data_IF_683703250339
#
_entry.id   IF_683703250339
#
_cell.length_a   1.000
_cell.length_b   1.000
_cell.length_c   1.000
_cell.angle_alpha   90.00
_cell.angle_beta   90.00
_cell.angle_gamma   90.00
#
_symmetry.space_group_name_H-M   'P 1'
#
loop_
_entity.id
_entity.type
_entity.pdbx_description
1 polymer ?
#
# COMPACT_ATOMS: atom_id res chain seq x y z
N UNK A 1 18.09 10.33 9.64
CA UNK A 1 17.09 11.06 9.71
C UNK A 1 16.43 10.31 9.46
N UNK A 2 14.98 10.94 10.07
CA UNK A 2 13.70 10.06 10.26
C UNK A 2 13.03 10.81 8.80
N UNK A 3 12.96 10.14 7.70
CA UNK A 3 12.17 10.02 6.80
C UNK A 3 10.74 10.79 7.25
N UNK A 4 9.85 11.54 5.93
CA UNK A 4 8.15 11.48 6.68
C UNK A 4 7.61 10.47 5.97
N UNK A 5 6.48 9.94 6.43
CA UNK A 5 5.74 9.06 5.68
C UNK A 5 5.03 9.72 4.47
N UNK A 6 4.79 8.90 3.16
CA UNK A 6 4.02 9.63 2.25
C UNK A 6 2.71 8.62 2.48
N UNK A 7 2.01 9.12 2.79
CA UNK A 7 0.73 8.52 2.76
C UNK A 7 -0.16 8.71 1.87
N UNK A 8 -0.51 7.54 1.34
CA UNK A 8 -1.41 7.97 -0.30
C UNK A 8 -2.81 7.14 0.42
N UNK A 9 -3.28 8.53 0.72
CA UNK A 9 -4.95 8.00 1.14
C UNK A 9 -5.92 7.68 0.14
N UNK A 10 -6.03 7.00 0.34
CA UNK A 10 -7.22 5.91 -1.08
C UNK A 10 -8.73 6.82 -0.58
N UNK A 11 -9.28 6.77 -0.73
CA UNK A 11 -10.59 7.12 -1.06
C UNK A 11 -11.60 6.60 -0.11
N UNK A 12 -12.07 6.87 1.05
CA UNK A 12 -13.01 5.81 1.61
C UNK A 12 -12.32 4.59 2.42
N UNK A 13 -11.17 4.26 2.56
CA UNK A 13 -10.54 3.54 3.29
C UNK A 13 -9.66 3.41 4.59
N UNK A 14 -10.73 4.16 5.45
CA UNK A 14 -10.32 5.14 6.58
C UNK A 14 -8.73 6.04 6.76
N UNK A 15 -8.75 6.22 5.52
CA UNK A 15 -7.75 7.57 5.45
C UNK A 15 -7.71 8.78 5.82
N UNK A 16 -9.01 9.14 6.47
CA UNK A 16 -9.28 10.15 7.31
C UNK A 16 -8.99 9.76 8.86
N UNK A 17 -8.91 9.17 9.47
CA UNK A 17 -9.37 8.46 10.23
C UNK A 17 -7.54 8.19 10.87
N UNK A 18 -6.56 7.81 9.90
CA UNK A 18 -5.40 7.57 10.12
C UNK A 18 -4.73 9.06 10.20
N UNK A 19 -4.91 9.95 8.72
CA UNK A 19 -4.46 11.31 9.05
C UNK A 19 -4.43 11.87 10.13
N UNK A 20 -5.98 11.71 10.83
CA UNK A 20 -6.79 12.43 12.31
C UNK A 20 -5.87 12.02 12.98
N UNK A 21 -5.44 11.01 13.19
CA UNK A 21 -4.24 10.08 14.16
C UNK A 21 -3.61 10.35 14.35
N UNK A 22 -2.53 10.76 13.11
CA UNK A 22 -1.25 11.50 12.61
C UNK A 22 -1.03 12.96 13.31
N UNK A 23 -2.61 13.77 12.47
CA UNK A 23 -2.52 14.83 12.79
C UNK A 23 -2.77 15.56 14.83
N UNK A 24 -3.79 14.99 15.42
CA UNK A 24 -4.12 14.86 16.68
C UNK A 24 -2.19 14.17 17.53
N UNK A 25 -1.22 13.45 17.14
CA UNK A 25 -0.22 13.13 17.49
C UNK A 25 0.93 14.41 17.48
N UNK A 26 1.20 14.72 15.88
CA UNK A 26 1.78 15.63 15.50
C UNK A 26 1.96 16.84 15.22
N UNK A 27 0.60 17.54 15.69
CA UNK A 27 0.21 18.91 14.92
C UNK A 27 0.03 18.78 13.39
N UNK A 28 -1.39 19.55 13.33
CA UNK A 28 -1.62 19.76 11.49
C UNK A 28 -0.61 19.85 10.64
N UNK A 29 0.32 21.21 11.24
CA UNK A 29 1.46 21.90 10.77
C UNK A 29 2.13 21.32 10.06
N UNK A 30 2.37 19.96 11.02
CA UNK A 30 3.41 19.20 10.71
C UNK A 30 3.20 18.22 9.59
N UNK A 31 2.11 18.14 9.05
CA UNK A 31 1.90 16.59 8.12
C UNK A 31 1.59 17.91 6.43
N UNK A 32 2.34 17.81 5.51
CA UNK A 32 1.70 18.34 4.26
C UNK A 32 0.61 17.68 3.37
N UNK A 33 -0.37 18.29 2.99
CA UNK A 33 -1.19 17.54 1.92
C UNK A 33 -1.16 18.06 0.81
N UNK A 34 -1.56 17.43 0.06
CA UNK A 34 -1.46 17.12 -1.39
C UNK A 34 -2.91 16.25 -1.57
N UNK A 35 -4.30 17.46 -2.24
CA UNK A 35 -5.22 16.76 -2.54
C UNK A 35 -5.61 17.36 -4.49
N UNK A 36 -5.68 18.51 -4.37
CA UNK A 36 -5.67 19.27 -5.82
C UNK A 36 -4.91 20.34 -5.99
N UNK A 37 -4.37 20.95 -7.15
CA UNK A 37 -3.92 22.34 -6.76
C UNK A 37 -5.46 23.83 -6.25
N UNK A 38 -6.69 22.89 -6.84
CA UNK A 38 -7.64 23.86 -6.30
C UNK A 38 -8.14 23.64 -5.37
N UNK A 39 -7.90 22.52 -4.13
CA UNK A 39 -8.55 22.03 -3.21
C UNK A 39 -7.96 23.23 -2.14
N UNK A 40 -8.57 23.73 -0.63
CA UNK A 40 -8.23 24.26 0.00
C UNK A 40 -7.60 23.67 1.00
N UNK A 41 -7.65 22.44 1.08
CA UNK A 41 -6.87 21.70 1.97
C UNK A 41 -4.97 21.42 1.48
N UNK A 42 -4.91 21.51 0.15
CA UNK A 42 -3.74 21.58 -0.15
C UNK A 42 -2.67 22.59 0.42
N UNK A 43 -1.58 22.13 1.01
CA UNK A 43 -0.32 23.05 1.65
C UNK A 43 -0.17 23.99 0.32
N UNK A 44 0.34 25.56 1.22
CA UNK A 44 0.16 26.25 0.32
C UNK A 44 2.17 25.94 -0.40
N UNK A 45 2.99 25.44 0.44
CA UNK A 45 4.02 24.64 -0.03
C UNK A 45 4.03 23.88 -1.34
N UNK A 46 2.95 22.89 -1.26
CA UNK A 46 2.92 21.91 -2.10
C UNK A 46 2.47 22.51 -3.27
N UNK A 47 1.51 23.53 -3.48
CA UNK A 47 0.68 24.15 -4.26
C UNK A 47 2.05 25.20 -5.15
N UNK A 48 3.12 25.84 -4.13
CA UNK A 48 3.87 26.99 -5.05
C UNK A 48 4.91 25.22 -5.66
N UNK A 49 5.44 24.78 -4.76
CA UNK A 49 6.83 23.66 -5.25
C UNK A 49 6.18 23.21 -5.98
N UNK A 50 5.45 22.16 -6.30
CA UNK A 50 5.19 20.83 -6.68
C UNK A 50 4.08 21.78 -8.24
N UNK A 51 2.78 22.13 -7.94
CA UNK A 51 2.40 22.70 -8.94
C UNK A 51 2.27 24.17 -9.30
N UNK A 52 3.33 24.73 -9.18
CA UNK A 52 3.97 26.22 -9.95
C UNK A 52 5.31 26.09 -10.24
N UNK A 53 5.79 24.84 -9.96
CA UNK A 53 7.27 24.97 -10.09
C UNK A 53 7.81 23.48 -10.11
N UNK A 54 7.10 22.94 -10.22
CA UNK A 54 7.05 20.92 -10.66
C UNK A 54 8.63 20.71 -9.99
N UNK A 55 8.78 21.57 -8.79
CA UNK A 55 10.30 20.72 -7.92
C UNK A 55 10.06 20.11 -7.29
N UNK A 56 10.33 19.06 -7.70
CA UNK A 56 10.52 17.26 -6.61
C UNK A 56 11.58 17.69 -5.75
N UNK A 57 12.39 18.18 -6.45
CA UNK A 57 14.23 17.98 -5.16
C UNK A 57 13.69 19.27 -4.39
N UNK A 58 13.33 20.49 -4.62
CA UNK A 58 13.43 21.48 -3.70
C UNK A 58 12.10 20.05 -2.44
N UNK A 59 11.03 19.95 -3.12
CA UNK A 59 9.86 19.27 -2.14
C UNK A 59 10.82 18.28 -1.57
N UNK A 60 11.73 17.18 -1.46
CA UNK A 60 12.43 16.47 -1.02
C UNK A 60 13.34 17.68 -0.24
N UNK A 61 14.22 17.98 -0.29
CA UNK A 61 14.83 19.34 0.62
C UNK A 61 13.81 19.51 1.96
N UNK A 62 13.23 20.25 1.19
CA UNK A 62 11.79 20.53 2.63
C UNK A 62 11.57 19.51 3.40
N UNK A 63 11.31 18.43 2.66
CA UNK A 63 10.83 16.97 3.52
C UNK A 63 11.58 16.24 4.51
N UNK A 64 13.06 17.20 4.12
CA UNK A 64 14.53 16.46 4.99
C UNK A 64 14.83 17.24 5.93
N UNK A 65 14.38 18.98 5.76
CA UNK A 65 15.17 20.03 6.62
C UNK A 65 14.24 20.39 7.56
N UNK A 66 12.84 19.94 7.79
CA UNK A 66 11.82 20.22 8.59
C UNK A 66 11.37 19.07 9.23
N UNK A 67 10.62 19.19 10.14
CA UNK A 67 10.17 18.44 10.99
C UNK A 67 9.31 17.97 10.96
N UNK A 68 8.73 18.04 9.10
CA UNK A 68 7.47 17.22 8.77
C UNK A 68 7.75 15.54 9.02
N UNK A 69 6.30 15.37 9.27
CA UNK A 69 6.02 14.20 9.98
C UNK A 69 5.29 13.36 8.75
N UNK A 70 4.81 13.41 7.92
CA UNK A 70 4.13 13.24 7.19
C UNK A 70 3.41 13.96 5.76
N UNK A 71 3.71 13.67 3.94
CA UNK A 71 2.64 13.99 2.81
C UNK A 71 1.13 12.89 2.99
N UNK A 72 0.49 13.77 2.47
CA UNK A 72 -0.78 13.32 2.47
C UNK A 72 -1.70 13.46 1.71
N UNK A 73 -2.40 12.57 1.25
CA UNK A 73 -3.66 13.50 0.48
C UNK A 73 -4.04 12.28 -1.11
N UNK A 74 -4.63 13.22 -1.60
CA UNK A 74 -5.45 11.52 -3.00
C UNK A 74 -4.31 11.90 -4.37
N UNK A 75 -3.84 11.09 -4.30
CA UNK A 75 -2.51 11.21 -5.40
C UNK A 75 -1.84 9.82 -5.35
N UNK A 76 -1.33 9.02 -7.00
CA UNK A 76 -1.27 7.53 -7.25
C UNK A 76 0.32 7.78 -6.69
N UNK A 77 1.02 6.40 -6.13
CA UNK A 77 1.76 6.35 -5.23
C UNK A 77 3.19 7.06 -5.75
N UNK A 78 3.05 6.56 -7.20
CA UNK A 78 4.13 6.93 -8.12
C UNK A 78 4.92 8.30 -7.90
N UNK A 79 3.86 9.64 -7.40
CA UNK A 79 4.07 10.82 -7.49
C UNK A 79 5.41 10.94 -6.63
N UNK A 80 5.15 10.44 -5.54
CA UNK A 80 6.65 10.92 -4.71
C UNK A 80 7.94 10.16 -4.28
N UNK A 81 7.77 8.73 -5.54
CA UNK A 81 8.22 7.55 -5.10
C UNK A 81 9.83 7.44 -5.31
N UNK A 82 9.68 8.83 -6.25
CA UNK A 82 11.21 9.32 -6.86
C UNK A 82 12.30 10.00 -5.50
N UNK A 83 11.11 10.45 -4.59
CA UNK A 83 11.97 11.41 -3.61
C UNK A 83 11.82 10.87 -2.08
N UNK A 84 10.68 10.18 -1.74
CA UNK A 84 10.07 9.35 -0.66
C UNK A 84 10.23 7.67 -0.84
N UNK A 85 11.39 7.02 -0.17
CA UNK A 85 11.12 5.54 -0.52
C UNK A 85 9.92 4.91 0.14
N UNK A 86 9.85 3.81 -0.96
CA UNK A 86 8.88 3.30 -0.66
C UNK A 86 8.11 2.46 0.59
N UNK A 87 9.32 2.13 1.13
CA UNK A 87 9.10 1.59 2.78
C UNK A 87 8.67 2.54 3.76
N UNK A 88 8.86 4.09 2.95
CA UNK A 88 7.72 5.04 3.86
C UNK A 88 6.45 5.26 3.37
N UNK A 89 6.31 4.40 2.21
CA UNK A 89 5.20 4.71 1.87
C UNK A 89 3.60 3.46 2.65
N UNK A 90 2.66 4.14 3.25
CA UNK A 90 1.69 3.98 3.54
C UNK A 90 -0.01 4.10 3.12
N UNK A 91 -0.44 2.97 2.95
CA UNK A 91 -1.75 3.19 2.53
C UNK A 91 -2.88 1.98 2.99
N UNK A 92 -4.23 2.86 2.82
CA UNK A 92 -5.19 1.61 3.12
C UNK A 92 -6.11 1.53 2.21
N UNK A 93 -6.65 0.20 2.12
CA UNK A 93 -7.36 -0.26 1.66
C UNK A 93 -8.67 -1.36 2.05
N UNK A 94 -9.65 -0.76 1.42
CA UNK A 94 -11.20 -1.67 1.62
C UNK A 94 -11.90 -2.73 0.76
N UNK A 95 -12.96 -3.64 1.26
CA UNK A 95 -13.37 -4.15 0.39
C UNK A 95 -13.75 -3.62 -0.87
N UNK A 96 -13.88 -3.79 -1.54
CA UNK A 96 -13.97 -2.93 -2.91
C UNK A 96 -15.21 -2.42 -3.32
N UNK A 97 -16.33 -3.63 -3.23
CA UNK A 97 -17.39 -3.33 -2.73
C UNK A 97 -17.91 -2.35 -2.09
N UNK A 98 -17.94 -2.47 -0.60
CA UNK A 98 -17.83 -2.02 0.55
C UNK A 98 -17.48 -0.17 0.12
N UNK A 99 -16.29 -0.60 -0.53
CA UNK A 99 -15.59 0.86 -0.54
C UNK A 99 -16.58 1.77 -1.68
N UNK A 100 -17.20 0.97 -2.72
CA UNK A 100 -17.67 2.04 -3.62
C UNK A 100 -18.95 2.13 -3.08
N UNK A 101 -19.71 1.39 -2.32
CA UNK A 101 -21.05 1.30 -1.58
C UNK A 101 -20.95 2.66 -0.58
N UNK A 102 -19.45 2.85 0.16
CA UNK A 102 -19.06 3.72 1.18
C UNK A 102 -18.99 5.18 0.44
N UNK A 103 -18.45 5.31 -0.68
CA UNK A 103 -18.32 6.92 -1.17
C UNK A 103 -19.61 6.67 -2.15
N UNK A 104 -20.54 5.77 -2.91
CA UNK A 104 -21.67 6.62 -2.95
C UNK A 104 -22.38 7.41 -2.39
N UNK A 105 -22.58 6.38 -1.12
CA UNK A 105 -23.08 7.64 0.20
C UNK A 105 -22.47 8.70 0.72
N UNK A 106 -21.40 8.55 0.50
CA UNK A 106 -20.99 10.09 0.70
C UNK A 106 -20.81 10.90 0.14
N UNK A 107 -20.92 10.73 -1.26
CA UNK A 107 -21.60 11.43 -2.29
C UNK A 107 -23.22 12.24 -2.18
N UNK A 108 -23.97 11.13 -2.17
CA UNK A 108 -25.24 11.54 -1.73
C UNK A 108 -25.34 12.35 -0.71
N UNK A 109 -25.08 12.10 0.36
CA UNK A 109 -24.93 13.19 1.79
C UNK A 109 -24.44 14.22 1.86
N UNK A 110 -22.98 14.53 0.84
CA UNK A 110 -22.09 15.78 1.35
C UNK A 110 -21.76 16.12 -0.29
N UNK A 111 -22.48 15.68 -1.24
CA UNK A 111 -22.29 16.40 -2.94
C UNK A 111 -23.43 16.61 -3.40
N UNK A 112 -24.67 15.97 -2.93
CA UNK A 112 -26.22 16.35 -3.40
C UNK A 112 -26.50 15.51 -4.58
N UNK A 113 -25.20 14.11 -4.63
CA UNK A 113 -25.36 13.58 -6.14
C UNK A 113 -26.78 12.04 -5.85
N UNK A 114 -27.71 12.55 -6.81
CA UNK A 114 -28.53 11.48 -7.20
C UNK A 114 -28.79 10.17 -7.94
N UNK A 115 -27.72 9.86 -8.45
CA UNK A 115 -27.84 9.07 -9.39
C UNK A 115 -27.69 7.41 -8.37
N UNK A 116 -27.84 6.27 -9.33
CA UNK A 116 -28.38 5.31 -8.55
C UNK A 116 -26.50 4.77 -7.90
N UNK A 117 -26.73 3.43 -6.84
CA UNK A 117 -25.37 2.49 -7.20
C UNK A 117 -24.99 2.24 -7.96
N UNK A 118 -25.85 1.52 -9.45
CA UNK A 118 -24.66 1.52 -10.39
C UNK A 118 -24.31 2.32 -11.03
N UNK A 119 -25.04 3.30 -11.39
CA UNK A 119 -24.27 4.56 -11.73
C UNK A 119 -23.30 5.36 -11.76
N UNK A 120 -23.38 5.39 -10.78
CA UNK A 120 -21.76 5.73 -9.82
C UNK A 120 -21.15 4.65 -9.88
N UNK A 121 -21.20 3.32 -9.35
CA UNK A 121 -20.02 2.02 -9.89
C UNK A 121 -19.26 2.13 -11.44
N UNK A 122 -20.72 2.50 -12.55
CA UNK A 122 -19.68 2.68 -13.93
C UNK A 122 -18.79 3.83 -14.09
N UNK A 123 -18.77 5.15 -13.05
CA UNK A 123 -18.15 6.23 -13.84
C UNK A 123 -16.57 5.57 -13.64
N UNK A 124 -15.87 5.85 -14.28
CA UNK A 124 -14.62 5.39 -14.37
C UNK A 124 -13.67 5.95 -13.74
N UNK A 125 -13.85 7.17 -12.94
CA UNK A 125 -13.23 7.26 -11.23
C UNK A 125 -13.50 6.66 -10.40
N UNK A 126 -14.59 5.51 -10.34
CA UNK A 126 -14.75 4.68 -9.30
C UNK A 126 -14.13 3.30 -9.57
N UNK A 127 -14.11 3.21 -10.90
CA UNK A 127 -13.77 1.65 -11.37
C UNK A 127 -12.15 1.37 -11.03
N UNK A 128 -12.00 0.52 -10.41
CA UNK A 128 -10.34 0.05 -10.18
C UNK A 128 -9.19 1.09 -9.57
N UNK A 129 -10.45 1.64 -8.67
CA UNK A 129 -9.68 3.33 -7.73
C UNK A 129 -8.67 2.16 -6.69
N UNK A 130 -8.80 1.84 -6.00
CA UNK A 130 -7.33 1.66 -5.10
C UNK A 130 -5.98 1.05 -5.85
N UNK A 131 -6.38 -0.10 -7.04
CA UNK A 131 -5.40 -0.58 -7.55
C UNK A 131 -4.33 0.75 -8.76
N UNK A 132 -5.30 1.21 -9.36
CA UNK A 132 -5.02 2.96 -9.84
C UNK A 132 -4.33 4.11 -8.72
N UNK A 133 -4.64 4.30 -7.68
CA UNK A 133 -3.78 4.66 -6.78
C UNK A 133 -2.39 4.00 -6.12
N UNK A 134 -2.19 2.70 -6.21
CA UNK A 134 -1.16 1.79 -6.42
C UNK A 134 -0.19 1.71 -7.36
N UNK A 135 -0.77 2.25 -8.66
CA UNK A 135 -0.03 1.40 -10.06
C UNK A 135 1.57 1.97 -9.88
N UNK A 136 2.44 1.30 -10.77
CA UNK A 136 3.57 1.51 -10.86
C UNK A 136 4.30 1.05 -9.72
N UNK A 137 4.30 0.81 -8.42
CA UNK A 137 4.91 0.40 -7.04
C UNK A 137 4.25 -0.74 -6.76
N UNK A 138 5.58 -1.92 -6.67
CA UNK A 138 5.73 -3.35 -6.18
C UNK A 138 4.81 -3.09 -4.89
N UNK A 139 3.20 -4.02 -4.85
CA UNK A 139 2.29 -4.11 -3.62
C UNK A 139 3.32 -4.18 -2.37
N UNK A 140 3.92 -5.07 -2.56
CA UNK A 140 5.01 -6.06 -1.66
C UNK A 140 6.52 -5.35 -0.80
N UNK A 141 6.31 -4.20 -2.17
CA UNK A 141 7.26 -2.83 -1.43
C UNK A 141 7.01 -2.10 -0.45
N UNK A 142 5.91 -1.63 -0.10
CA UNK A 142 5.08 -0.58 0.46
C UNK A 142 5.39 -1.06 1.64
N UNK A 143 6.20 0.23 2.44
CA UNK A 143 6.05 0.12 4.03
C UNK A 143 4.70 -0.12 4.60
N UNK A 144 3.73 0.00 4.66
CA UNK A 144 2.46 -0.33 4.86
C UNK A 144 1.49 -0.33 4.12
N UNK A 145 0.43 -1.61 4.00
CA UNK A 145 -0.69 -1.28 3.43
C UNK A 145 -1.42 -1.86 4.51
N UNK A 146 -2.71 -1.09 5.33
CA UNK A 146 -3.50 -1.08 6.38
C UNK A 146 -4.79 -2.06 5.49
N UNK A 147 -5.38 -2.34 6.13
CA UNK A 147 -6.65 -3.38 5.43
C UNK A 147 -8.28 -2.30 6.79
N UNK A 148 -8.92 -1.50 6.00
CA UNK A 148 -10.20 -0.94 7.07
C UNK A 148 -10.66 -1.88 7.89
N UNK A 149 -10.85 -3.26 7.35
CA UNK A 149 -11.32 -4.25 8.04
C UNK A 149 -10.45 -4.51 9.60
N UNK A 150 -9.41 -4.08 9.70
CA UNK A 150 -8.44 -4.51 10.18
C UNK A 150 -7.77 -3.44 10.87
N UNK A 151 -8.46 -1.97 10.98
CA UNK A 151 -7.73 -1.12 11.36
C UNK A 151 -6.80 -0.72 12.33
N UNK A 152 -7.47 -1.54 13.93
CA UNK A 152 -6.57 -1.35 14.86
C UNK A 152 -5.19 -2.48 14.73
N UNK A 153 -5.31 -3.82 13.71
CA UNK A 153 -4.29 -4.08 13.65
C UNK A 153 -3.40 -2.98 12.92
N UNK A 154 -3.68 -3.03 11.48
CA UNK A 154 -2.98 -2.25 10.76
C UNK A 154 -2.55 -0.81 11.31
N UNK A 155 -3.10 -0.22 12.51
CA UNK A 155 -2.28 0.88 13.49
C UNK A 155 -1.37 0.28 14.44
N UNK A 156 -1.35 -0.88 15.02
CA UNK A 156 -0.05 -1.50 15.92
C UNK A 156 0.32 -1.52 15.03
N UNK A 157 0.76 -2.05 13.80
CA UNK A 157 2.08 -2.25 12.84
C UNK A 157 2.65 -1.35 12.23
N UNK A 158 1.61 -0.26 12.19
CA UNK A 158 1.89 0.99 11.72
C UNK A 158 3.16 1.44 12.65
N UNK A 159 2.58 1.54 13.90
CA UNK A 159 3.41 1.96 15.40
C UNK A 159 4.65 1.45 15.52
N UNK A 160 4.61 0.08 15.42
CA UNK A 160 6.20 -0.64 15.14
C UNK A 160 6.68 -0.63 14.38
N UNK A 161 6.50 -0.27 13.38
CA UNK A 161 7.56 -0.51 12.10
C UNK A 161 8.38 1.12 11.87
N UNK A 162 7.71 2.22 12.24
CA UNK A 162 7.68 3.60 11.75
C UNK A 162 8.33 4.27 13.21
N UNK A 163 7.89 3.31 14.72
CA UNK A 163 8.02 3.81 15.96
C UNK A 163 7.63 5.38 16.50
N UNK A 164 6.29 5.60 15.59
CA UNK A 164 5.51 6.79 15.29
C UNK A 164 4.05 6.94 16.61
N UNK A 165 3.50 5.91 17.27
CA UNK A 165 3.09 5.21 18.63
C UNK A 165 1.54 6.34 18.46
N UNK A 166 0.88 6.50 17.10
CA UNK A 166 -0.46 6.98 17.35
C UNK A 166 -1.31 6.57 17.98
N UNK A 167 -2.30 6.93 18.53
CA UNK A 167 -3.34 6.31 19.16
C UNK A 167 -4.62 6.13 17.98
N UNK A 168 -5.62 5.08 18.17
CA UNK A 168 -6.06 4.86 17.10
C UNK A 168 -6.94 5.92 17.34
N UNK A 169 -7.63 6.56 15.88
CA UNK A 169 -8.61 7.57 16.06
C UNK A 169 -10.19 6.76 14.80
N UNK A 170 -10.84 6.88 15.94
CA UNK A 170 -12.26 6.16 15.17
C UNK A 170 -13.38 7.24 15.18
N UNK A 171 -13.58 8.22 13.81
CA UNK A 171 -14.42 9.23 14.08
C UNK A 171 -15.65 7.84 13.44
N UNK A 172 -17.02 8.47 13.56
CA UNK A 172 -18.39 8.21 13.06
C UNK A 172 -18.66 6.88 12.15
N UNK A 173 -18.08 5.98 12.48
CA UNK A 173 -18.32 4.62 11.67
C UNK A 173 -19.89 5.40 11.27
N UNK A 174 -19.66 4.97 9.83
CA UNK A 174 -20.86 5.34 8.76
C UNK A 174 -21.48 4.83 8.91
N UNK A 175 -23.22 5.54 8.14
CA UNK A 175 -24.41 5.02 9.00
C UNK A 175 -24.98 3.19 9.12
N UNK A 176 -23.50 2.69 8.53
CA UNK A 176 -23.50 1.24 8.77
C UNK A 176 -23.02 0.59 9.76
N UNK A 177 -23.36 1.03 10.75
CA UNK A 177 -22.93 0.57 11.95
C UNK A 177 -23.55 -0.55 11.75
N UNK A 178 -23.43 -2.03 13.04
CA UNK A 178 -23.84 -2.92 13.09
C UNK A 178 -25.21 -2.15 13.99
N UNK A 179 -26.56 -2.45 13.15
CA UNK A 179 -27.79 -2.05 13.62
C UNK A 179 -28.99 -1.11 13.02
N UNK A 180 -28.71 -0.97 11.94
CA UNK A 180 -30.08 0.07 11.53
C UNK A 180 -30.18 -0.23 9.94
N UNK A 181 -30.92 -0.65 9.34
CA UNK A 181 -31.38 -1.06 8.09
C UNK A 181 -30.16 -1.48 7.06
N UNK A 182 -30.25 -2.46 6.46
CA UNK A 182 -29.80 -3.20 5.62
C UNK A 182 -30.40 -2.79 4.52
N UNK A 183 -30.34 -1.72 3.67
CA UNK A 183 -30.99 -1.68 2.70
C UNK A 183 -29.91 -3.03 1.41
N UNK A 184 -31.09 -4.12 1.33
CA UNK A 184 -30.07 -5.35 1.16
C UNK A 184 -30.39 -4.77 -0.36
N UNK A 185 -28.98 -4.75 -1.11
CA UNK A 185 -28.78 -4.46 -2.38
C UNK A 185 -28.61 -5.92 -3.14
N UNK A 186 -29.31 -5.27 -3.73
CA UNK A 186 -29.36 -6.64 -5.22
C UNK A 186 -28.25 -6.91 -5.61
N UNK A 187 -28.33 -8.48 -5.65
CA UNK A 187 -26.99 -9.27 -5.90
C UNK A 187 -26.41 -9.02 -7.08
N UNK A 188 -27.58 -8.69 -8.77
CA UNK A 188 -27.08 -8.14 -9.68
C UNK A 188 -26.53 -6.87 -9.85
N UNK A 189 -26.53 -5.97 -8.92
CA UNK A 189 -25.76 -4.62 -8.74
C UNK A 189 -24.65 -4.89 -7.67
N UNK A 190 -24.59 -6.40 -7.20
CA UNK A 190 -22.86 -6.17 -6.28
C UNK A 190 -22.07 -7.16 -7.39
N UNK A 191 -22.70 -8.09 -7.93
CA UNK A 191 -22.23 -8.65 -9.29
C UNK A 191 -21.48 -7.67 -10.45
N UNK A 192 -22.08 -6.76 -10.48
CA UNK A 192 -21.88 -5.72 -11.39
C UNK A 192 -20.67 -4.65 -10.68
N UNK A 193 -20.83 -4.40 -9.84
CA UNK A 193 -19.53 -3.58 -9.09
C UNK A 193 -18.29 -4.76 -9.13
N UNK A 194 -18.45 -6.22 -8.82
CA UNK A 194 -17.08 -6.69 -8.61
C UNK A 194 -16.43 -6.95 -10.02
N UNK A 195 -17.43 -7.11 -11.01
CA UNK A 195 -16.75 -6.97 -12.60
C UNK A 195 -16.05 -5.82 -13.12
N UNK A 196 -16.85 -5.18 -12.89
CA UNK A 196 -16.19 -3.79 -12.79
C UNK A 196 -15.09 -3.20 -11.90
N UNK A 197 -14.78 -3.93 -10.87
CA UNK A 197 -13.79 -3.58 -10.11
C UNK A 197 -12.59 -4.80 -9.84
N UNK A 198 -12.63 -5.80 -10.62
CA UNK A 198 -11.67 -6.72 -10.76
C UNK A 198 -10.34 -6.98 -10.26
N UNK A 199 -9.56 -5.29 -10.66
CA UNK A 199 -8.14 -5.46 -10.37
C UNK A 199 -7.93 -5.26 -8.87
N UNK A 200 -9.10 -4.29 -8.48
CA UNK A 200 -9.30 -3.97 -7.25
C UNK A 200 -9.54 -5.09 -6.37
N UNK A 201 -10.55 -6.25 -6.33
CA UNK A 201 -10.65 -7.49 -5.96
C UNK A 201 -9.49 -8.16 -5.76
N UNK A 202 -8.51 -8.58 -7.06
CA UNK A 202 -7.34 -9.40 -6.98
C UNK A 202 -6.39 -8.71 -5.96
N UNK A 203 -6.35 -7.25 -5.93
CA UNK A 203 -5.02 -6.54 -5.33
C UNK A 203 -5.49 -6.92 -3.50
N UNK A 204 -7.10 -6.35 -3.41
CA UNK A 204 -7.54 -6.56 -2.18
C UNK A 204 -7.24 -7.75 -1.42
N UNK A 205 -7.21 -9.06 -2.34
CA UNK A 205 -7.02 -10.46 -1.69
C UNK A 205 -5.61 -10.45 -1.64
N UNK A 206 -4.94 -9.95 -2.51
CA UNK A 206 -3.26 -9.87 -2.15
C UNK A 206 -3.02 -9.10 -0.92
N UNK A 207 -3.59 -7.99 -1.00
CA UNK A 207 -2.64 -7.33 0.31
C UNK A 207 -3.50 -7.74 1.53
N UNK A 208 -4.44 -8.26 1.77
CA UNK A 208 -5.23 -9.22 2.81
C UNK A 208 -4.53 -10.11 2.88
N UNK A 209 -3.98 -11.28 2.24
CA UNK A 209 -2.69 -12.13 2.71
C UNK A 209 -1.55 -11.47 3.07
N UNK A 210 -0.86 -10.77 2.75
CA UNK A 210 0.20 -9.96 2.93
C UNK A 210 0.19 -9.51 4.03
N UNK A 211 -1.30 -8.72 4.72
CA UNK A 211 -1.47 -8.07 5.50
C UNK A 211 -1.53 -9.34 6.84
N UNK A 212 -2.24 -10.27 6.73
CA UNK A 212 -2.23 -11.18 7.61
C UNK A 212 -1.10 -11.47 7.82
N UNK A 213 0.05 -12.06 6.72
CA UNK A 213 1.52 -12.15 7.06
C UNK A 213 2.20 -11.71 7.81
N UNK A 214 2.33 -10.51 7.55
CA UNK A 214 3.14 -9.51 8.61
C UNK A 214 2.48 -9.64 9.86
N UNK A 215 1.15 -9.06 10.10
CA UNK A 215 0.73 -9.10 11.91
C UNK A 215 0.99 -10.40 12.20
N UNK A 216 1.08 -12.17 11.32
CA UNK A 216 1.83 -12.85 12.19
C UNK A 216 2.89 -12.82 13.02
N UNK A 217 3.96 -12.80 11.95
CA UNK A 217 5.72 -12.07 12.46
C UNK A 217 5.39 -10.84 12.91
N UNK A 218 4.42 -10.31 13.45
CA UNK A 218 4.79 -9.22 14.78
C UNK A 218 3.91 -9.13 15.61
N UNK A 219 2.82 -10.20 15.90
CA UNK A 219 2.53 -10.73 17.21
C UNK A 219 3.58 -11.87 17.29
N UNK A 220 4.49 -12.70 16.64
CA UNK A 220 5.38 -13.25 16.96
C UNK A 220 6.63 -12.68 16.99
N UNK A 221 6.84 -11.31 17.39
CA UNK A 221 7.77 -10.29 17.31
C UNK A 221 9.19 -10.67 17.01
N UNK A 222 8.75 -11.04 15.48
CA UNK A 222 9.87 -11.10 14.45
C UNK A 222 10.05 -10.14 13.32
N UNK A 223 10.82 -10.19 12.74
CA UNK A 223 10.92 -9.43 11.46
C UNK A 223 10.23 -9.44 10.39
N UNK A 224 8.93 -9.09 9.49
CA UNK A 224 8.93 -9.64 8.39
C UNK A 224 9.64 -9.08 6.90
N UNK A 225 9.70 -9.87 5.95
CA UNK A 225 10.85 -9.94 5.10
C UNK A 225 9.61 -9.11 3.74
N UNK A 226 10.09 -8.04 3.46
CA UNK A 226 9.38 -6.99 1.98
C UNK A 226 9.99 -7.91 1.47
N UNK A 227 9.41 -8.44 0.62
CA UNK A 227 9.63 -9.33 -0.92
C UNK A 227 9.01 -9.50 -1.79
N UNK A 228 8.83 -9.88 -3.02
CA UNK A 228 7.99 -10.68 -3.62
C UNK A 228 9.04 -11.32 -5.12
N UNK A 229 8.65 -11.95 -5.93
CA UNK A 229 8.97 -12.70 -7.03
C UNK A 229 8.22 -12.59 -8.27
N UNK A 230 8.38 -13.08 -9.19
CA UNK A 230 7.50 -12.93 -10.60
C UNK A 230 8.49 -14.34 -11.41
N UNK A 231 7.63 -15.30 -12.19
CA UNK A 231 8.21 -15.91 -13.28
C UNK A 231 8.19 -15.78 -14.65
N UNK A 232 9.01 -15.34 -15.02
CA UNK A 232 9.27 -14.33 -16.17
C UNK A 232 10.37 -15.04 -17.13
N UNK A 233 10.04 -15.26 -18.80
CA UNK A 233 10.85 -15.82 -19.76
C UNK A 233 11.82 -16.84 -19.70
N UNK A 234 11.34 -17.97 -18.56
CA UNK A 234 11.99 -19.60 -18.01
C UNK A 234 12.64 -18.88 -16.79
N UNK A 235 12.83 -17.54 -16.27
CA UNK A 235 13.67 -17.28 -15.13
C UNK A 235 12.76 -17.02 -13.80
N UNK A 236 12.82 -17.08 -12.82
CA UNK A 236 12.52 -16.54 -10.97
C UNK A 236 13.40 -15.82 -10.84
N UNK A 237 12.62 -14.66 -10.45
CA UNK A 237 13.34 -13.22 -10.56
C UNK A 237 12.33 -12.80 -9.82
N UNK A 238 13.35 -12.34 -8.85
CA UNK A 238 12.63 -11.87 -7.20
C UNK A 238 13.53 -10.70 -6.55
N UNK A 239 13.29 -10.02 -5.25
CA UNK A 239 13.98 -9.41 -4.65
C UNK A 239 13.34 -9.74 -2.86
N UNK A 240 13.62 -9.81 -1.60
CA UNK A 240 13.66 -9.61 -0.35
C UNK A 240 14.50 -8.66 0.46
N UNK A 241 13.97 -8.10 1.43
CA UNK A 241 15.21 -7.34 2.82
C UNK A 241 14.42 -7.26 3.45
N UNK A 242 14.68 -7.19 4.66
CA UNK A 242 14.35 -6.61 5.94
C UNK A 242 14.40 -5.08 6.29
N UNK A 243 13.28 -4.31 7.10
CA UNK A 243 13.67 -2.81 7.41
C UNK A 243 15.09 -2.11 8.07
N UNK A 244 15.21 -3.31 9.29
CA UNK A 244 16.24 -3.25 10.35
C UNK A 244 17.33 -4.34 9.84
N UNK A 245 17.84 -4.71 8.60
CA UNK A 245 18.75 -5.52 8.53
C UNK A 245 19.26 -5.34 7.21
N UNK A 246 20.59 -4.98 7.46
CA UNK A 246 21.40 -4.58 5.95
C UNK A 246 21.89 -6.07 5.19
N UNK A 247 21.91 -7.07 6.04
CA UNK A 247 22.39 -8.65 5.78
C UNK A 247 21.25 -8.83 4.44
N UNK A 248 22.47 -9.38 3.47
CA UNK A 248 21.47 -10.40 2.42
C UNK A 248 20.69 -11.23 3.03
N UNK A 249 19.11 -11.85 2.33
CA UNK A 249 18.52 -13.15 2.83
C UNK A 249 18.74 -14.34 2.03
N UNK A 250 18.88 -15.19 2.75
CA UNK A 250 19.02 -16.52 2.54
C UNK A 250 17.60 -16.68 1.21
N UNK A 251 17.43 -16.75 0.39
CA UNK A 251 15.94 -17.35 -0.18
C UNK A 251 16.13 -18.55 -1.17
N UNK A 252 15.52 -19.65 -0.35
CA UNK A 252 15.25 -21.04 -0.92
C UNK A 252 14.19 -21.16 -1.39
N UNK A 253 14.75 -21.71 -2.79
CA UNK A 253 13.19 -21.84 -3.82
C UNK A 253 12.93 -23.48 -3.88
N UNK A 254 11.51 -23.36 -3.90
CA UNK A 254 10.72 -25.42 -3.65
C UNK A 254 10.35 -25.19 -5.17
N UNK A 255 9.90 -26.45 -5.35
CA UNK A 255 9.25 -27.04 -6.64
C UNK A 255 8.33 -27.80 -5.93
N UNK A 256 7.13 -27.20 -5.93
CA UNK A 256 6.09 -28.31 -4.93
C UNK A 256 6.34 -28.31 -3.63
N UNK A 257 7.36 -29.19 -3.19
CA UNK A 257 7.77 -29.67 -1.91
C UNK A 257 9.23 -29.65 -1.57
N UNK A 258 9.85 -29.75 -3.05
CA UNK A 258 11.37 -30.48 -2.47
C UNK A 258 11.69 -28.78 -2.75
N UNK A 259 13.09 -28.60 -2.03
CA UNK A 259 13.86 -27.46 -2.27
C UNK A 259 15.07 -27.58 -3.28
N UNK A 260 15.03 -27.04 -4.48
CA UNK A 260 15.29 -27.18 -5.72
C UNK A 260 16.99 -26.15 -5.52
N UNK A 261 16.45 -24.64 -5.06
CA UNK A 261 18.10 -23.89 -5.11
C UNK A 261 17.94 -23.46 -3.68
N UNK A 262 18.90 -22.64 -3.40
CA UNK A 262 19.39 -21.93 -2.22
C UNK A 262 19.67 -20.68 -3.01
N UNK A 263 19.79 -19.21 -2.49
CA UNK A 263 20.33 -18.67 -3.27
C UNK A 263 20.13 -17.28 -2.10
N UNK A 264 20.79 -15.95 -2.64
CA UNK A 264 21.32 -14.77 -1.71
C UNK A 264 21.25 -13.71 -2.44
N UNK A 265 20.23 -12.75 -1.51
CA UNK A 265 19.53 -11.43 -1.97
C UNK A 265 20.54 -10.48 -2.50
N UNK A 266 21.40 -10.98 -2.90
CA UNK A 266 22.45 -9.86 -3.34
C UNK A 266 22.47 -9.10 -4.63
N UNK A 267 21.88 -9.53 -5.57
CA UNK A 267 21.76 -8.69 -6.76
C UNK A 267 21.18 -7.64 -6.81
N UNK A 268 21.76 -6.57 -7.41
CA UNK A 268 21.16 -5.28 -7.89
C UNK A 268 19.79 -5.40 -8.73
N UNK A 269 18.89 -4.62 -8.25
CA UNK A 269 17.46 -4.61 -8.42
C UNK A 269 17.30 -3.09 -8.92
N UNK A 270 17.21 -2.74 -10.25
CA UNK A 270 16.88 -1.67 -10.37
C UNK A 270 15.45 -0.98 -10.41
N UNK A 271 14.93 -1.54 -10.82
CA UNK A 271 13.22 -0.89 -10.26
C UNK A 271 13.45 -0.17 -8.59
N UNK A 272 13.58 -1.11 -7.79
CA UNK A 272 13.18 -1.07 -5.91
C UNK A 272 14.58 -0.30 -5.62
N UNK A 273 15.63 -0.11 -6.35
CA UNK A 273 16.96 0.96 -6.21
C UNK A 273 16.19 2.40 -6.62
N UNK A 274 15.54 2.60 -7.80
CA UNK A 274 14.69 3.76 -8.01
C UNK A 274 13.71 4.10 -6.69
N UNK A 275 13.20 3.31 -6.59
CA UNK A 275 12.15 3.65 -5.39
C UNK A 275 12.74 3.78 -4.00
N UNK A 276 14.31 3.73 -3.59
CA UNK A 276 14.82 3.63 -2.48
C UNK A 276 14.65 2.77 -1.98
N UNK A 277 15.11 1.32 -1.90
CA UNK A 277 15.36 0.04 -1.24
C UNK A 277 16.44 0.45 -0.38
N UNK A 278 16.78 -0.55 0.48
CA UNK A 278 17.79 -0.38 0.80
C UNK A 278 19.29 -1.55 0.33
N UNK A 279 20.23 -1.23 1.06
CA UNK A 279 21.19 -1.65 0.13
C UNK A 279 22.25 -1.66 -0.89
N UNK A 280 21.37 -0.20 -1.37
CA UNK A 280 22.07 0.32 -2.40
C UNK A 280 21.42 -0.32 -3.38
N UNK A 281 20.27 -1.07 -3.49
CA UNK A 281 19.22 -1.73 -4.55
C UNK A 281 19.64 -3.02 -4.49
N UNK A 282 20.82 -3.47 -3.66
CA UNK A 282 21.81 -5.57 -3.93
C UNK A 282 20.66 -5.85 -3.05
N UNK A 283 19.24 -6.36 -3.12
CA UNK A 283 17.93 -7.34 -2.60
C UNK A 283 17.73 -7.90 -3.28
N UNK A 284 18.25 -7.73 -4.98
CA UNK A 284 17.65 -8.92 -5.92
C UNK A 284 18.29 -10.59 -5.61
N UNK A 285 17.39 -11.46 -6.35
CA UNK A 285 17.78 -13.00 -6.72
C UNK A 285 17.04 -13.53 -8.01
N UNK A 286 17.71 -14.52 -8.69
CA UNK A 286 17.29 -14.97 -9.59
C UNK A 286 17.24 -16.54 -9.83
N UNK A 287 16.33 -17.26 -10.47
CA UNK A 287 17.04 -18.70 -10.83
C UNK A 287 16.73 -19.17 -12.16
N UNK A 288 17.12 -19.31 -12.73
CA UNK A 288 16.90 -19.95 -14.37
C UNK A 288 16.42 -21.16 -14.08
N UNK A 289 15.45 -21.09 -15.13
CA UNK A 289 14.64 -22.73 -15.18
C UNK A 289 15.01 -23.72 -16.45
N UNK A 290 14.66 -24.86 -16.02
CA UNK A 290 15.39 -25.99 -17.37
C UNK A 290 13.65 -25.93 -18.10
N UNK A 291 13.53 -25.71 -19.24
CA UNK A 291 12.59 -25.95 -19.99
C UNK A 291 11.41 -26.91 -19.59
N UNK A 292 11.59 -27.79 -19.22
CA UNK A 292 11.23 -28.80 -18.26
C UNK A 292 10.25 -28.54 -17.11
N UNK A 293 10.38 -27.31 -16.81
CA UNK A 293 9.84 -26.88 -15.64
C UNK A 293 9.29 -25.55 -15.94
N UNK A 294 9.18 -24.99 -16.80
CA UNK A 294 8.60 -23.84 -17.21
C UNK A 294 6.63 -24.13 -17.07
N UNK A 295 6.12 -25.34 -16.53
CA UNK A 295 4.54 -25.01 -16.20
C UNK A 295 5.22 -25.79 -14.79
N UNK A 296 5.87 -25.52 -14.05
CA UNK A 296 5.69 -26.35 -12.89
C UNK A 296 5.45 -25.05 -12.01
N UNK A 297 4.99 -25.20 -10.57
CA UNK A 297 4.72 -24.23 -9.77
C UNK A 297 6.07 -23.85 -8.37
N UNK A 298 6.30 -22.47 -8.23
CA UNK A 298 7.28 -22.58 -7.44
C UNK A 298 7.13 -21.55 -6.11
N UNK A 299 7.70 -21.83 -4.77
CA UNK A 299 7.29 -21.45 -4.03
C UNK A 299 9.09 -20.55 -3.57
N UNK A 300 9.01 -19.49 -3.32
CA UNK A 300 10.11 -18.92 -2.63
C UNK A 300 9.64 -17.91 -1.36
N UNK A 301 10.63 -18.84 -0.25
CA UNK A 301 11.14 -19.01 0.90
C UNK A 301 12.68 -18.28 1.47
N UNK A 302 12.26 -17.36 2.85
CA UNK A 302 13.44 -16.58 3.26
C UNK A 302 13.71 -17.58 4.42
N UNK A 303 14.97 -18.57 4.13
CA UNK A 303 15.28 -19.68 4.80
C UNK A 303 15.46 -19.02 6.33
N UNK A 304 15.66 -17.53 6.83
CA UNK A 304 15.66 -16.67 8.04
C UNK A 304 14.41 -17.34 8.86
N UNK A 305 13.44 -16.80 8.26
CA UNK A 305 11.93 -16.19 8.84
C UNK A 305 10.92 -17.15 8.69
N UNK A 306 10.95 -18.06 7.56
CA UNK A 306 10.19 -19.00 6.85
C UNK A 306 9.11 -18.16 6.14
N UNK A 307 9.25 -16.79 6.18
CA UNK A 307 8.09 -16.18 5.27
C UNK A 307 8.44 -16.66 3.73
N UNK A 308 7.27 -17.37 3.19
CA UNK A 308 7.29 -17.14 1.66
C UNK A 308 6.82 -15.69 1.12
N UNK A 309 7.38 -15.36 0.34
CA UNK A 309 7.26 -14.11 -0.65
C UNK A 309 5.69 -14.33 -1.83
N UNK A 310 5.41 -13.40 -2.03
CA UNK A 310 4.57 -13.38 -3.21
C UNK A 310 4.90 -13.39 -4.55
N UNK A 311 4.24 -14.21 -5.33
CA UNK A 311 4.30 -14.33 -6.43
C UNK A 311 3.28 -12.74 -6.99
N UNK A 312 4.21 -11.97 -7.79
CA UNK A 312 3.97 -10.99 -7.95
C UNK A 312 3.43 -10.81 -9.02
#
# INVERSE_FOLDING_TARGET
MNLPINFIHIPKTAGTSFRVALEKKYGSKNILRDYTPRAAETSKKVKEIIYSHDDFYALKLLLSSRNFVAIAGHYFAEKYSKIIPVSEMVAFVREPVSRIISEHNHFIRHAGYQKSLIEFAQEKININKQSRYLQGIPYTAIGLVGVTEYYSESINLFNKIYKKNIVEFRDNQGPNGPGKSIVTIDNDIIDEIKRLNIDDIVLYEKLVALHKQRIKFFKARQDFTYGGYKIVGGRIEGWAYQANNNKALTIEIFKSKLKVCELTSNKYNLELAQLGSPRSGYIGFYYNLKKSEYKAEFICVVKETGQRLSLI
#
